data_IF_927292690817
#
_entry.id   IF_927292690817
#
_cell.length_a   1.000
_cell.length_b   1.000
_cell.length_c   1.000
_cell.angle_alpha   90.00
_cell.angle_beta   90.00
_cell.angle_gamma   90.00
#
_symmetry.space_group_name_H-M   'P 1'
#
loop_
_entity.id
_entity.type
_entity.pdbx_description
1 polymer ?
#
# COMPACT_ATOMS: atom_id res chain seq x y z
N UNK A 1 2.87 32.69 -20.05
CA UNK A 1 2.92 31.84 -18.67
C UNK A 1 4.19 32.57 -17.73
N UNK A 2 4.71 32.90 -17.05
CA UNK A 2 5.85 32.56 -16.65
C UNK A 2 6.03 31.32 -14.98
N UNK A 3 6.58 30.19 -16.02
CA UNK A 3 6.60 29.15 -14.23
C UNK A 3 7.76 30.16 -13.36
N UNK A 4 7.00 30.06 -12.60
CA UNK A 4 7.83 30.49 -10.92
C UNK A 4 8.37 29.21 -10.76
N UNK A 5 9.87 29.48 -10.14
CA UNK A 5 10.80 28.08 -10.54
C UNK A 5 10.78 28.08 -8.85
N UNK A 6 9.74 27.18 -7.91
CA UNK A 6 9.80 27.06 -6.90
C UNK A 6 11.10 26.07 -6.64
N UNK A 7 12.83 27.09 -5.97
CA UNK A 7 13.51 26.16 -5.79
C UNK A 7 13.50 25.54 -4.45
N UNK A 8 12.71 25.01 -4.04
CA UNK A 8 12.56 24.42 -2.50
C UNK A 8 13.65 22.85 -2.55
N UNK A 9 14.42 22.98 -1.85
CA UNK A 9 15.40 22.00 -1.79
C UNK A 9 15.20 20.79 -0.86
N UNK A 10 15.37 19.59 -1.13
CA UNK A 10 14.67 18.41 -0.44
C UNK A 10 16.10 17.40 -0.68
N UNK A 11 16.58 16.98 0.38
CA UNK A 11 17.37 16.22 0.56
C UNK A 11 16.64 14.50 0.29
N UNK A 12 15.44 13.91 0.02
CA UNK A 12 14.91 12.87 -0.53
C UNK A 12 13.56 13.51 -0.76
N UNK A 13 13.28 12.89 -2.36
CA UNK A 13 12.23 13.30 -3.19
C UNK A 13 11.56 12.03 -3.61
N UNK A 14 10.61 11.55 -2.87
CA UNK A 14 9.64 10.30 -3.17
C UNK A 14 8.36 10.84 -4.16
N UNK A 15 7.87 9.78 -5.74
CA UNK A 15 7.29 10.35 -6.49
C UNK A 15 6.42 8.61 -6.18
N UNK A 16 5.16 9.63 -6.16
CA UNK A 16 4.05 8.50 -6.20
C UNK A 16 3.80 8.19 -4.35
N UNK A 17 2.57 8.88 -3.86
CA UNK A 17 2.20 8.46 -2.39
C UNK A 17 1.49 6.84 -2.64
N UNK A 18 1.80 5.99 -3.57
CA UNK A 18 1.13 4.97 -3.38
C UNK A 18 1.49 3.95 -1.79
N UNK A 19 1.46 2.86 -1.73
CA UNK A 19 1.58 1.98 -0.87
C UNK A 19 3.36 1.74 -0.17
N UNK A 20 4.32 1.77 -1.08
CA UNK A 20 5.38 1.94 -0.86
C UNK A 20 6.30 3.38 -0.66
N UNK A 21 5.74 4.44 -1.24
CA UNK A 21 6.51 6.09 -0.98
C UNK A 21 5.64 6.39 0.17
N UNK A 22 4.47 6.07 0.46
CA UNK A 22 3.81 6.53 1.93
C UNK A 22 4.63 5.59 2.88
N UNK A 23 5.34 4.71 2.83
CA UNK A 23 6.03 3.94 3.62
C UNK A 23 7.01 4.16 3.65
N UNK A 24 7.68 4.45 2.73
CA UNK A 24 9.53 4.98 2.54
C UNK A 24 9.60 6.24 3.33
N UNK A 25 8.33 7.55 2.86
CA UNK A 25 8.09 8.75 3.33
C UNK A 25 8.39 9.09 4.91
N UNK A 26 7.06 7.89 5.40
CA UNK A 26 7.31 8.19 7.03
C UNK A 26 8.79 7.07 7.57
N UNK A 27 8.89 6.73 7.05
CA UNK A 27 10.46 5.99 7.94
C UNK A 27 11.92 6.80 7.42
N UNK A 28 11.33 7.69 5.91
CA UNK A 28 12.76 8.51 5.87
C UNK A 28 12.83 10.30 6.84
N UNK A 29 11.16 10.26 6.91
CA UNK A 29 11.35 11.18 7.69
C UNK A 29 11.30 11.21 9.47
N UNK A 30 11.51 10.43 9.55
CA UNK A 30 11.94 10.44 11.24
C UNK A 30 13.29 11.21 11.60
N UNK A 31 13.95 10.63 10.26
CA UNK A 31 15.41 11.74 10.71
C UNK A 31 14.97 13.15 10.50
N UNK A 32 14.88 13.91 11.64
CA UNK A 32 14.51 15.13 11.50
C UNK A 32 15.39 16.65 11.04
N UNK A 33 16.98 15.53 10.41
CA UNK A 33 17.78 15.94 9.62
C UNK A 33 17.78 16.16 8.28
N UNK A 34 16.58 15.49 7.57
CA UNK A 34 16.15 15.34 6.40
C UNK A 34 14.87 16.23 6.38
N UNK A 35 14.84 16.44 4.90
CA UNK A 35 13.71 17.31 4.19
C UNK A 35 13.27 16.50 3.32
N UNK A 36 12.37 15.93 3.35
CA UNK A 36 11.36 15.21 2.38
C UNK A 36 10.47 15.60 1.89
N UNK A 37 10.45 15.47 0.38
CA UNK A 37 8.86 15.72 -0.11
C UNK A 37 8.78 14.57 -0.89
N UNK A 38 7.16 14.26 -0.57
CA UNK A 38 6.72 13.19 -1.23
C UNK A 38 5.39 13.66 -2.34
N UNK A 39 5.37 13.73 -3.47
CA UNK A 39 4.68 14.28 -5.09
C UNK A 39 3.74 12.85 -5.30
N UNK A 40 2.25 13.20 -5.67
CA UNK A 40 1.64 12.21 -5.74
C UNK A 40 0.60 12.97 -6.96
N UNK A 41 0.33 11.97 -8.24
CA UNK A 41 -0.29 13.02 -9.54
C UNK A 41 -1.96 12.71 -9.21
N UNK A 42 -2.42 11.60 -8.28
CA UNK A 42 -3.80 11.92 -8.09
C UNK A 42 -4.08 12.89 -6.70
N UNK A 43 -5.50 13.02 -6.25
CA UNK A 43 -5.62 14.00 -5.35
C UNK A 43 -5.15 13.24 -3.63
N UNK A 44 -5.24 14.51 -3.16
CA UNK A 44 -5.39 14.11 -1.70
C UNK A 44 -6.91 14.10 -0.82
N UNK A 45 -6.58 13.50 0.26
CA UNK A 45 -8.46 13.82 0.74
C UNK A 45 -7.96 13.79 2.31
N UNK A 46 -7.89 15.02 2.59
CA UNK A 46 -7.12 15.21 4.27
C UNK A 46 -7.92 14.33 5.09
N UNK A 47 -9.17 14.94 4.86
CA UNK A 47 -10.23 14.92 6.02
C UNK A 47 -11.29 13.64 5.57
N UNK A 48 -11.52 12.65 6.42
CA UNK A 48 -12.84 11.43 5.88
C UNK A 48 -13.72 12.03 5.69
N UNK A 49 -14.14 12.99 5.98
CA UNK A 49 -15.49 13.46 5.68
C UNK A 49 -15.74 14.15 4.48
N UNK A 50 -14.17 14.17 3.45
CA UNK A 50 -13.99 14.81 2.34
C UNK A 50 -13.69 13.76 1.64
N UNK A 51 -13.54 12.49 2.34
CA UNK A 51 -13.20 11.47 1.20
C UNK A 51 -14.27 10.86 0.44
N UNK A 52 -14.46 10.76 -0.83
CA UNK A 52 -15.38 9.89 -1.73
C UNK A 52 -15.58 8.58 -1.22
N UNK A 53 -17.07 7.94 -1.38
CA UNK A 53 -17.83 6.83 -0.94
C UNK A 53 -16.73 5.15 -1.62
N UNK A 54 -16.33 5.52 -2.55
CA UNK A 54 -15.49 4.36 -2.96
C UNK A 54 -14.22 4.46 -2.97
N UNK A 55 -13.76 5.26 -1.95
CA UNK A 55 -12.10 5.43 -1.10
C UNK A 55 -12.56 4.62 0.62
N UNK A 56 -13.68 5.01 0.87
CA UNK A 56 -13.89 4.84 1.89
C UNK A 56 -14.67 3.43 2.17
N UNK A 57 -15.75 2.62 1.45
CA UNK A 57 -16.46 1.87 1.34
C UNK A 57 -16.01 0.83 -0.10
N UNK A 58 -15.09 -0.24 0.83
CA UNK A 58 -14.21 -1.38 -0.06
C UNK A 58 -15.61 -1.85 -1.08
N UNK A 59 -16.57 -2.04 -0.96
CA UNK A 59 -17.79 -2.48 -1.94
C UNK A 59 -17.69 -2.12 -3.10
N UNK A 60 -17.35 -0.26 -2.62
CA UNK A 60 -17.99 0.46 -4.14
C UNK A 60 -16.85 0.83 -4.24
N UNK A 61 -15.30 0.01 -5.05
CA UNK A 61 -14.46 0.11 -5.38
C UNK A 61 -15.15 1.02 -6.47
N UNK A 62 -14.09 2.30 -6.60
CA UNK A 62 -14.11 2.95 -8.36
C UNK A 62 -13.34 2.29 -8.76
N UNK A 63 -13.70 1.70 -10.66
CA UNK A 63 -11.92 2.16 -11.53
C UNK A 63 -12.18 2.78 -12.46
N UNK A 64 -12.66 4.24 -12.17
CA UNK A 64 -12.60 5.46 -12.74
C UNK A 64 -12.21 6.46 -12.46
N UNK A 65 -12.96 6.92 -11.39
CA UNK A 65 -12.42 8.19 -10.91
C UNK A 65 -11.64 8.10 -10.07
N UNK A 66 -10.18 7.18 -9.31
CA UNK A 66 -9.26 6.99 -8.36
C UNK A 66 -8.76 6.07 -9.61
N UNK A 67 -8.60 6.47 -10.71
CA UNK A 67 -7.38 4.90 -11.63
C UNK A 67 -6.99 6.01 -12.61
N UNK A 68 -5.81 5.00 -13.27
CA UNK A 68 -4.94 4.98 -13.83
C UNK A 68 -5.19 5.43 -15.67
N UNK A 69 -6.75 4.28 -15.50
CA UNK A 69 -6.76 4.18 -16.66
C UNK A 69 -6.00 3.09 -17.81
N UNK A 70 -5.51 2.11 -17.16
CA UNK A 70 -4.66 1.11 -17.88
C UNK A 70 -5.35 0.43 -18.15
N UNK A 71 -4.42 -0.36 -19.20
CA UNK A 71 -4.99 -1.39 -20.35
C UNK A 71 -4.27 -2.33 -20.46
N UNK A 72 -4.20 -3.52 -20.14
CA UNK A 72 -2.97 -4.68 -20.58
C UNK A 72 -3.46 -5.68 -21.49
N UNK A 73 -2.98 -6.49 -22.60
CA UNK A 73 -3.40 -7.67 -23.24
C UNK A 73 -2.96 -8.74 -22.77
N UNK A 74 -3.45 -9.68 -21.86
CA UNK A 74 -3.29 -10.91 -21.75
C UNK A 74 -2.86 -11.84 -22.50
N UNK A 75 -3.99 -11.76 -23.39
CA UNK A 75 -3.60 -12.58 -24.39
C UNK A 75 -4.30 -12.09 -26.03
N UNK A 76 -3.90 -12.47 -27.06
CA UNK A 76 -3.78 -11.59 -28.37
C UNK A 76 -5.14 -11.43 -28.58
N UNK A 77 -5.52 -10.13 -28.78
CA UNK A 77 -6.94 -9.55 -28.95
C UNK A 77 -7.74 -9.71 -27.90
N UNK A 78 -7.65 -10.03 -26.36
CA UNK A 78 -8.31 -9.24 -26.02
C UNK A 78 -7.51 -8.37 -24.86
N UNK A 79 -8.57 -7.51 -24.24
CA UNK A 79 -8.04 -5.99 -23.43
C UNK A 79 -8.65 -6.28 -22.51
N UNK A 80 -7.82 -6.16 -21.19
CA UNK A 80 -8.19 -6.12 -20.21
C UNK A 80 -7.76 -4.87 -19.10
N UNK A 81 -8.79 -4.19 -18.47
CA UNK A 81 -8.34 -2.97 -17.43
C UNK A 81 -7.62 -3.54 -16.30
N UNK A 82 -6.48 -2.77 -16.22
CA UNK A 82 -5.48 -2.98 -15.52
C UNK A 82 -5.58 -1.87 -14.06
N UNK A 83 -6.38 -1.67 -13.21
CA UNK A 83 -6.48 -0.68 -12.37
C UNK A 83 -5.66 -0.76 -11.13
N UNK A 84 -4.98 0.70 -11.49
CA UNK A 84 -4.25 1.16 -10.83
C UNK A 84 -4.57 2.29 -10.06
N UNK A 85 -4.39 2.55 -8.68
CA UNK A 85 -5.08 4.35 -7.88
C UNK A 85 -4.11 5.12 -8.33
N UNK A 86 -4.58 6.18 -8.30
CA UNK A 86 -4.21 7.08 -8.52
C UNK A 86 -4.71 8.22 -7.38
N UNK A 87 -4.12 8.24 -6.45
CA UNK A 87 -4.70 8.99 -5.45
C UNK A 87 -3.74 8.90 -4.39
N UNK A 88 -3.93 9.60 -3.21
CA UNK A 88 -2.61 9.41 -1.86
C UNK A 88 -2.98 8.06 -1.61
N UNK A 89 -2.38 7.17 -1.25
CA UNK A 89 -2.50 6.07 -0.96
C UNK A 89 -2.28 4.96 -2.24
N UNK A 90 -2.53 5.24 -3.59
CA UNK A 90 -2.47 4.04 -4.42
C UNK A 90 -3.26 3.44 -4.90
N UNK A 91 -2.68 2.17 -5.42
CA UNK A 91 -3.42 1.07 -5.17
C UNK A 91 -3.99 0.41 -3.63
N UNK A 92 -3.16 0.61 -2.76
CA UNK A 92 -3.69 0.35 -1.17
C UNK A 92 -5.29 0.89 -0.92
N UNK A 93 -5.43 2.35 -1.62
CA UNK A 93 -6.86 3.10 -1.26
C UNK A 93 -7.81 2.54 -2.12
N UNK A 94 -7.29 1.99 -3.10
CA UNK A 94 -8.78 1.44 -3.98
C UNK A 94 -8.97 -0.12 -4.12
N UNK A 95 -8.22 -0.77 -3.08
CA UNK A 95 -8.18 -2.20 -3.69
C UNK A 95 -9.53 -2.85 -2.46
N UNK A 96 -9.91 -4.10 -2.35
CA UNK A 96 -11.01 -4.45 -2.04
C UNK A 96 -10.70 -5.16 -0.27
N UNK A 97 -9.59 -4.52 0.40
CA UNK A 97 -9.22 -4.29 1.99
C UNK A 97 -9.02 -5.90 2.03
N UNK A 98 -8.36 -6.64 1.17
CA UNK A 98 -7.74 -8.42 1.65
C UNK A 98 -6.55 -8.44 1.93
N UNK A 99 -6.56 -8.68 3.62
CA UNK A 99 -5.15 -8.54 3.67
C UNK A 99 -4.67 -10.51 3.71
N UNK A 100 -3.92 -10.36 3.04
CA UNK A 100 -3.48 -12.31 2.59
C UNK A 100 -1.69 -11.88 2.93
N UNK A 101 -1.09 -13.37 3.01
CA UNK A 101 0.38 -13.38 2.88
C UNK A 101 0.28 -14.62 2.08
N UNK A 102 1.61 -14.55 1.70
CA UNK A 102 2.00 -15.87 1.24
C UNK A 102 2.05 -16.97 1.79
N UNK A 103 2.10 -18.31 1.47
CA UNK A 103 1.90 -19.25 2.51
C UNK A 103 3.90 -19.66 2.37
N UNK A 104 4.25 -20.12 4.52
CA UNK A 104 5.92 -20.30 4.49
C UNK A 104 6.70 -21.15 3.55
N UNK A 105 5.75 -21.80 2.62
CA UNK A 105 7.06 -22.24 1.62
C UNK A 105 7.17 -21.68 0.31
N UNK A 106 6.54 -20.55 0.17
CA UNK A 106 6.64 -19.38 -0.74
C UNK A 106 7.62 -18.99 -0.57
N UNK A 107 8.24 -18.01 0.85
CA UNK A 107 9.53 -17.71 1.08
C UNK A 107 10.24 -18.64 1.28
N UNK A 108 9.95 -19.71 2.00
CA UNK A 108 11.44 -20.57 2.03
C UNK A 108 12.10 -20.87 0.65
N UNK A 109 11.10 -21.20 -0.18
CA UNK A 109 11.48 -21.38 -1.81
C UNK A 109 12.35 -20.20 -2.56
N UNK A 110 11.87 -18.93 -1.90
CA UNK A 110 12.78 -17.76 -2.45
C UNK A 110 13.93 -17.58 -2.02
N UNK A 111 14.01 -18.10 -0.40
CA UNK A 111 15.68 -18.02 -0.06
C UNK A 111 16.45 -19.19 -0.33
N UNK A 112 15.52 -20.37 -0.89
CA UNK A 112 16.52 -21.55 -1.55
C UNK A 112 16.77 -21.07 -2.95
N UNK A 113 16.51 -20.29 -3.78
CA UNK A 113 16.71 -19.67 -5.17
C UNK A 113 17.73 -18.45 -5.01
N UNK A 114 18.58 -18.43 -3.96
CA UNK A 114 19.74 -17.59 -3.85
C UNK A 114 18.98 -16.21 -2.91
N UNK A 115 17.97 -16.03 -2.41
CA UNK A 115 17.75 -14.69 -1.64
C UNK A 115 17.80 -14.78 -0.04
N UNK A 116 18.85 -14.68 0.42
CA UNK A 116 19.18 -14.80 1.82
C UNK A 116 18.57 -13.56 2.05
N UNK A 117 17.84 -14.01 3.51
CA UNK A 117 17.00 -12.86 4.43
C UNK A 117 15.60 -12.93 3.83
N UNK A 118 14.87 -14.38 3.02
CA UNK A 118 13.75 -14.35 2.54
C UNK A 118 12.86 -15.64 2.74
N UNK A 119 13.42 -16.21 4.10
CA UNK A 119 12.79 -17.44 4.60
C UNK A 119 11.73 -16.69 5.10
N UNK A 120 11.04 -18.21 5.48
CA UNK A 120 9.43 -17.16 6.51
C UNK A 120 9.88 -16.52 7.86
N UNK A 121 11.22 -17.70 8.53
CA UNK A 121 11.58 -16.87 9.29
C UNK A 121 12.43 -15.79 9.64
N UNK A 122 12.35 -15.00 8.72
CA UNK A 122 13.26 -14.27 8.16
C UNK A 122 12.06 -12.50 8.31
N UNK A 123 11.47 -12.87 7.38
CA UNK A 123 10.01 -12.12 6.86
C UNK A 123 9.02 -12.09 7.92
N UNK A 124 8.78 -13.23 8.58
CA UNK A 124 7.65 -13.06 9.98
C UNK A 124 7.59 -12.05 10.62
N UNK A 125 8.77 -11.45 11.22
CA UNK A 125 8.99 -10.91 12.10
C UNK A 125 8.30 -9.32 12.08
N UNK A 126 8.41 -9.19 10.18
CA UNK A 126 8.33 -7.85 9.90
C UNK A 126 6.53 -7.96 9.54
N UNK A 127 6.05 -8.42 8.75
CA UNK A 127 4.35 -9.04 8.91
C UNK A 127 3.98 -9.24 10.07
N UNK A 128 4.28 -9.43 11.35
CA UNK A 128 4.09 -8.87 13.01
C UNK A 128 4.47 -7.49 13.05
N UNK A 129 4.98 -6.63 12.85
CA UNK A 129 5.35 -5.36 13.11
C UNK A 129 4.37 -4.31 12.18
N UNK A 130 4.00 -5.31 11.23
CA UNK A 130 2.73 -4.22 10.21
C UNK A 130 1.54 -4.14 10.74
N UNK A 131 1.10 -5.24 11.48
CA UNK A 131 -0.39 -5.14 11.65
C UNK A 131 -0.58 -5.56 13.06
N UNK A 132 -1.82 -5.02 13.31
CA UNK A 132 -2.54 -5.46 14.59
C UNK A 132 -3.99 -5.83 13.65
N UNK A 133 -3.63 -7.46 14.20
CA UNK A 133 -4.95 -8.41 14.36
C UNK A 133 -5.79 -8.17 15.09
N UNK A 134 -7.07 -7.70 14.96
CA UNK A 134 -8.30 -7.63 16.36
C UNK A 134 -8.86 -9.02 16.86
N UNK A 135 -8.64 -10.05 15.83
CA UNK A 135 -8.99 -11.00 15.62
C UNK A 135 -8.43 -12.82 16.59
N UNK A 136 -6.98 -12.44 16.21
CA UNK A 136 -6.15 -13.33 16.53
C UNK A 136 -4.81 -12.35 17.47
N UNK A 137 -4.97 -11.42 18.23
CA UNK A 137 -3.75 -11.03 19.08
C UNK A 137 -2.44 -12.06 19.09
N UNK A 138 -2.93 -13.19 19.90
CA UNK A 138 -2.18 -13.66 20.56
C UNK A 138 -1.66 -14.73 19.65
N UNK A 139 -1.59 -15.08 18.19
CA UNK A 139 -1.48 -15.74 17.33
C UNK A 139 0.19 -15.80 17.44
N UNK A 140 0.71 -16.65 17.30
CA UNK A 140 2.48 -16.65 17.41
C UNK A 140 2.92 -16.01 15.98
N UNK A 141 1.75 -15.88 14.61
CA UNK A 141 2.47 -15.69 13.36
C UNK A 141 1.09 -14.16 13.17
N UNK A 142 0.72 -13.72 14.06
CA UNK A 142 0.32 -12.68 14.01
C UNK A 142 0.96 -11.65 14.73
N UNK A 143 0.21 -10.36 14.34
CA UNK A 143 0.79 -8.90 15.06
C UNK A 143 -0.52 -8.34 15.89
N UNK A 144 -0.13 -7.57 16.98
CA UNK A 144 -1.06 -7.18 17.89
C UNK A 144 -0.88 -5.22 18.25
N UNK A 145 0.05 -4.87 17.67
CA UNK A 145 0.38 -3.57 17.61
C UNK A 145 0.68 -2.59 16.43
N UNK A 146 0.40 -3.25 15.36
CA UNK A 146 1.60 -2.50 14.21
C UNK A 146 0.55 -1.84 13.69
N UNK A 147 0.83 -0.81 12.70
CA UNK A 147 -0.15 0.25 12.06
C UNK A 147 -1.67 -0.29 11.34
N UNK A 148 -1.44 -1.06 10.66
CA UNK A 148 -2.39 -1.91 9.80
C UNK A 148 -3.32 -2.45 11.18
N UNK A 149 -4.27 -2.02 11.16
CA UNK A 149 -5.34 -3.09 11.64
C UNK A 149 -5.91 -4.01 10.19
N UNK A 150 -5.78 -5.07 11.03
CA UNK A 150 -6.89 -5.98 10.19
C UNK A 150 -8.08 -6.87 11.25
N UNK A 151 -9.07 -7.17 10.76
CA UNK A 151 -10.18 -7.57 10.94
C UNK A 151 -11.11 -8.54 10.04
N UNK A 152 -11.84 -9.89 10.48
CA UNK A 152 -12.16 -10.62 9.59
C UNK A 152 -13.80 -10.06 9.60
N UNK A 153 -14.39 -10.49 8.68
CA UNK A 153 -15.78 -10.11 8.41
C UNK A 153 -16.57 -11.02 10.01
N UNK A 154 -17.72 -11.05 10.17
CA UNK A 154 -18.11 -12.14 11.31
C UNK A 154 -18.98 -13.12 9.93
N UNK A 155 -18.78 -14.45 10.41
CA UNK A 155 -19.60 -15.23 9.49
C UNK A 155 -21.14 -14.69 9.17
N UNK A 156 -21.61 -15.06 8.20
CA UNK A 156 -22.36 -14.51 7.59
C UNK A 156 -23.70 -15.53 8.33
N UNK A 157 -24.58 -14.65 9.31
CA UNK A 157 -25.80 -15.16 9.48
C UNK A 157 -26.68 -16.15 8.77
#
# INVERSE_FOLDING_TARGET
MSYRQNTSNYDVLIVGAGSSGCAIAARVSEDPNLTVALVEAGPDYERLDDTPDDLVNSHNNSYNDHDWGLVYEPTSGRKDRFPRGRVVGGSSAVNTTIALRGMPEDYDEWAAQGNPGWSWADVLPSFKRLERDLDFPDASYHGDSGPITIRRYPPAE
#
